data_IF_409370996315
#
_entry.id   IF_409370996315
#
_cell.length_a   1.000
_cell.length_b   1.000
_cell.length_c   1.000
_cell.angle_alpha   90.00
_cell.angle_beta   90.00
_cell.angle_gamma   90.00
#
_symmetry.space_group_name_H-M   'P 1'
#
loop_
_entity.id
_entity.type
_entity.pdbx_description
1 polymer ?
#
# COMPACT_ATOMS: atom_id res chain seq x y z
N UNK A 1 27.82 27.84 30.82
CA UNK A 1 27.66 27.00 30.08
C UNK A 1 26.52 27.80 29.04
N UNK A 2 27.31 28.43 28.31
CA UNK A 2 26.22 29.67 27.42
C UNK A 2 25.54 28.29 26.52
N UNK A 3 24.44 29.01 26.76
CA UNK A 3 23.06 28.31 25.47
C UNK A 3 23.38 28.93 24.28
N UNK A 4 24.45 28.38 22.81
CA UNK A 4 24.26 28.95 21.76
C UNK A 4 23.10 29.07 21.25
N UNK A 5 22.64 30.01 20.44
CA UNK A 5 21.27 30.08 19.59
C UNK A 5 21.24 28.99 18.66
N UNK A 6 20.21 28.50 18.58
CA UNK A 6 20.82 26.76 17.47
C UNK A 6 21.02 27.74 15.73
N UNK A 7 21.05 29.13 15.79
CA UNK A 7 21.01 29.60 14.41
C UNK A 7 22.61 29.25 14.26
N UNK A 8 23.71 29.80 15.72
CA UNK A 8 25.02 29.49 15.47
C UNK A 8 25.10 28.25 15.69
N UNK A 9 24.74 27.50 16.28
CA UNK A 9 24.72 25.58 16.15
C UNK A 9 24.69 25.27 14.41
N UNK A 10 23.68 25.68 14.26
CA UNK A 10 23.48 25.21 12.70
C UNK A 10 24.86 25.92 11.42
N UNK A 11 25.26 27.28 12.00
CA UNK A 11 26.32 28.09 10.96
C UNK A 11 27.72 27.40 11.69
N UNK A 12 27.96 27.03 12.81
CA UNK A 12 29.19 25.82 13.32
C UNK A 12 29.24 24.63 11.86
N UNK A 13 28.13 23.97 12.40
CA UNK A 13 27.72 22.36 11.69
C UNK A 13 28.16 22.70 10.16
N UNK A 14 27.17 23.70 9.64
CA UNK A 14 26.99 23.54 8.09
C UNK A 14 28.31 24.28 7.60
N UNK A 15 28.80 25.04 7.92
CA UNK A 15 29.43 26.70 7.27
C UNK A 15 30.50 26.63 6.88
N UNK A 16 30.79 26.58 8.62
CA UNK A 16 32.27 26.84 9.53
C UNK A 16 33.61 25.56 8.70
N UNK A 17 33.09 24.61 8.39
CA UNK A 17 33.91 23.56 7.80
C UNK A 17 34.48 23.82 6.32
N UNK A 18 33.75 24.69 5.65
CA UNK A 18 34.05 25.11 4.53
C UNK A 18 34.13 26.43 3.97
N UNK A 19 34.50 27.10 5.15
CA UNK A 19 34.75 28.69 5.13
C UNK A 19 36.05 29.12 4.61
N UNK A 20 36.68 28.16 4.25
CA UNK A 20 38.07 28.21 3.10
C UNK A 20 37.66 28.03 1.61
N UNK A 21 36.74 27.30 1.51
CA UNK A 21 36.55 27.18 0.08
C UNK A 21 35.27 27.93 -0.47
N UNK A 22 34.69 28.77 0.60
CA UNK A 22 33.53 29.91 0.60
C UNK A 22 34.41 31.08 0.08
N UNK A 23 35.01 31.55 1.02
CA UNK A 23 36.52 32.39 0.69
C UNK A 23 37.06 32.03 -0.82
N UNK A 24 37.71 31.20 -1.15
CA UNK A 24 38.16 30.86 -2.08
C UNK A 24 37.25 31.17 -3.60
N UNK A 25 35.98 30.64 -2.96
CA UNK A 25 34.76 30.76 -4.35
C UNK A 25 34.47 32.08 -4.70
N UNK A 26 34.06 33.10 -3.43
CA UNK A 26 33.89 34.58 -2.95
C UNK A 26 34.88 35.38 -3.96
N UNK A 27 36.47 34.95 -3.50
CA UNK A 27 37.36 35.88 -4.22
C UNK A 27 37.49 35.61 -5.63
N UNK A 28 37.36 34.53 -6.82
CA UNK A 28 37.53 34.10 -8.10
C UNK A 28 35.69 34.79 -8.59
N UNK A 29 34.95 34.84 -7.58
CA UNK A 29 33.81 35.77 -8.22
C UNK A 29 34.15 37.06 -8.20
N UNK A 30 34.55 37.79 -7.28
CA UNK A 30 35.37 38.99 -7.26
C UNK A 30 36.35 38.93 -7.93
N UNK A 31 37.01 38.11 -8.23
CA UNK A 31 38.37 38.55 -9.70
C UNK A 31 37.37 37.96 -11.34
N UNK A 32 36.34 37.75 -10.94
CA UNK A 32 35.81 37.27 -12.51
C UNK A 32 34.58 38.45 -12.74
N UNK A 33 33.98 39.26 -12.27
CA UNK A 33 33.26 40.00 -12.07
C UNK A 33 34.24 41.70 -12.38
N UNK A 34 35.62 41.71 -11.69
CA UNK A 34 36.77 43.03 -11.68
C UNK A 34 37.09 42.83 -13.31
N UNK A 35 37.43 41.80 -13.90
CA UNK A 35 37.74 41.67 -14.88
C UNK A 35 36.60 42.56 -16.33
N UNK A 36 35.43 42.04 -15.86
CA UNK A 36 34.08 42.17 -16.78
C UNK A 36 34.42 43.87 -16.48
N UNK A 37 34.17 44.56 -14.76
CA UNK A 37 34.11 46.03 -15.15
C UNK A 37 35.46 46.35 -15.44
N UNK A 38 36.02 46.34 -15.56
CA UNK A 38 37.72 47.55 -16.02
C UNK A 38 37.40 48.09 -17.54
N UNK A 39 36.92 49.00 -18.24
CA UNK A 39 37.19 49.61 -19.65
C UNK A 39 38.89 48.66 -20.11
N UNK A 40 38.63 48.19 -20.94
CA UNK A 40 40.20 48.30 -21.79
C UNK A 40 41.16 47.21 -21.51
N UNK A 41 40.91 46.56 -20.49
CA UNK A 41 41.34 45.36 -20.47
C UNK A 41 41.38 44.56 -21.75
N UNK A 42 42.20 43.42 -22.34
CA UNK A 42 41.92 42.79 -23.26
C UNK A 42 41.51 41.67 -22.94
N UNK A 43 39.64 41.18 -23.02
CA UNK A 43 39.08 40.53 -22.74
C UNK A 43 39.12 39.40 -24.08
N UNK A 44 40.74 39.01 -23.77
CA UNK A 44 40.84 37.39 -24.94
C UNK A 44 40.52 36.41 -24.25
N UNK A 45 39.56 35.49 -24.93
CA UNK A 45 38.70 34.36 -23.93
C UNK A 45 39.79 33.31 -23.56
N UNK A 46 41.23 33.94 -23.69
CA UNK A 46 42.59 32.81 -23.23
C UNK A 46 42.50 33.11 -21.33
N UNK A 47 42.43 34.86 -21.08
CA UNK A 47 42.29 34.66 -19.59
C UNK A 47 41.03 34.29 -19.34
N UNK A 48 40.11 34.34 -19.39
CA UNK A 48 38.71 34.84 -19.08
C UNK A 48 38.39 33.54 -18.73
N UNK A 49 37.96 32.51 -19.68
CA UNK A 49 37.89 31.18 -19.98
C UNK A 49 38.44 29.83 -18.43
N UNK A 50 39.79 30.27 -18.56
CA UNK A 50 40.37 29.19 -17.18
C UNK A 50 40.15 29.93 -16.16
N UNK A 51 39.90 31.10 -15.59
CA UNK A 51 39.14 31.68 -14.42
C UNK A 51 37.65 31.65 -13.99
N UNK A 52 36.76 31.68 -15.33
CA UNK A 52 35.30 31.42 -15.03
C UNK A 52 34.92 29.59 -14.84
N UNK A 53 35.73 28.99 -15.54
CA UNK A 53 36.08 27.75 -15.48
C UNK A 53 36.38 27.19 -13.98
N UNK A 54 37.07 27.83 -13.59
CA UNK A 54 37.91 27.84 -12.07
C UNK A 54 36.81 28.00 -11.11
N UNK A 55 36.60 29.16 -11.54
CA UNK A 55 34.95 29.84 -10.53
C UNK A 55 33.61 28.51 -10.16
N UNK A 56 33.61 28.39 -11.49
CA UNK A 56 32.51 26.87 -12.02
C UNK A 56 32.54 26.00 -11.52
N UNK A 57 34.10 25.22 -11.50
CA UNK A 57 34.66 23.97 -10.68
C UNK A 57 34.25 24.28 -9.41
N UNK A 58 34.74 25.53 -8.60
CA UNK A 58 34.99 25.48 -7.07
C UNK A 58 33.39 25.67 -6.86
N UNK A 59 32.58 26.61 -7.41
CA UNK A 59 31.07 26.91 -6.96
C UNK A 59 30.73 25.47 -6.99
N UNK A 60 30.65 24.46 -8.13
CA UNK A 60 29.91 23.27 -8.13
C UNK A 60 30.36 22.03 -6.85
N UNK A 61 31.78 22.27 -6.75
CA UNK A 61 32.29 21.57 -5.55
C UNK A 61 31.45 21.70 -4.03
N UNK A 62 31.86 23.67 -3.80
CA UNK A 62 31.41 24.07 -3.13
C UNK A 62 29.41 23.21 -3.01
N UNK A 63 29.28 23.55 -3.87
CA UNK A 63 27.65 23.37 -3.72
C UNK A 63 27.32 21.54 -3.07
N UNK A 64 28.56 21.35 -4.33
CA UNK A 64 28.33 19.38 -3.63
C UNK A 64 28.39 19.29 -2.25
N UNK A 65 29.74 19.70 -1.54
CA UNK A 65 30.15 19.84 -0.48
C UNK A 65 29.18 19.89 0.81
N UNK A 66 28.47 21.57 0.07
CA UNK A 66 27.07 21.91 1.20
C UNK A 66 26.22 21.18 1.34
N UNK A 67 25.28 20.60 -0.15
CA UNK A 67 24.39 19.67 -0.12
C UNK A 67 24.84 18.48 0.43
N UNK A 68 25.81 17.86 0.66
CA UNK A 68 26.34 16.59 1.23
C UNK A 68 26.31 16.78 3.05
N UNK A 69 26.91 18.01 3.24
CA UNK A 69 26.65 18.29 4.29
C UNK A 69 25.29 18.86 5.37
N UNK A 70 24.78 19.36 4.22
CA UNK A 70 23.38 19.52 4.67
C UNK A 70 22.64 18.30 5.03
N UNK A 71 22.04 17.38 4.32
CA UNK A 71 21.78 15.98 3.95
C UNK A 71 22.29 15.33 5.16
N UNK A 72 23.49 14.98 5.37
CA UNK A 72 24.10 14.23 6.58
C UNK A 72 23.74 14.58 7.65
N UNK A 73 23.44 15.61 8.08
CA UNK A 73 23.03 16.52 9.34
C UNK A 73 21.65 16.70 9.62
N UNK A 74 20.70 16.80 8.29
CA UNK A 74 19.20 17.43 8.46
C UNK A 74 18.46 15.84 7.57
N UNK A 75 19.01 15.37 7.41
CA UNK A 75 17.93 14.17 6.29
C UNK A 75 18.77 12.81 6.66
N UNK A 76 19.94 12.70 7.29
CA UNK A 76 20.09 11.20 7.48
C UNK A 76 20.11 11.02 8.89
N UNK A 77 20.70 11.92 10.06
CA UNK A 77 20.66 11.87 11.47
C UNK A 77 19.27 11.96 11.98
N UNK A 78 18.22 12.99 11.76
CA UNK A 78 16.94 12.80 11.18
C UNK A 78 16.41 11.31 11.10
N UNK A 79 16.18 10.86 10.63
CA UNK A 79 16.23 9.53 9.96
C UNK A 79 16.11 8.05 10.61
N UNK A 80 17.89 8.53 11.15
CA UNK A 80 18.51 7.25 12.24
C UNK A 80 17.20 7.57 13.30
N UNK A 81 17.34 8.70 13.94
CA UNK A 81 17.15 8.97 14.96
C UNK A 81 15.41 8.69 15.21
N UNK A 82 14.74 8.72 14.26
CA UNK A 82 13.37 8.76 13.84
C UNK A 82 13.48 6.86 14.58
N UNK A 83 14.00 6.04 14.34
CA UNK A 83 14.30 4.72 14.36
C UNK A 83 14.10 4.09 13.10
N UNK A 84 13.70 4.82 12.07
CA UNK A 84 13.24 4.17 10.78
C UNK A 84 14.56 3.83 10.09
N UNK A 85 14.71 2.46 9.61
CA UNK A 85 15.61 1.50 9.09
C UNK A 85 15.64 2.35 7.63
N UNK A 86 16.18 3.55 7.69
CA UNK A 86 16.19 4.04 5.66
C UNK A 86 17.35 2.96 5.17
N UNK A 87 16.99 3.03 4.27
CA UNK A 87 18.03 1.79 3.33
C UNK A 87 18.91 2.35 2.99
N UNK A 88 20.46 2.40 3.34
CA UNK A 88 21.78 3.30 2.89
C UNK A 88 21.84 3.09 1.69
N UNK A 89 21.54 2.47 0.78
CA UNK A 89 21.17 2.29 -1.01
C UNK A 89 20.53 3.56 -1.21
N UNK A 90 19.25 3.80 -0.44
CA UNK A 90 18.24 5.28 -1.55
C UNK A 90 19.31 6.08 -1.14
N UNK A 91 19.75 6.39 0.26
CA UNK A 91 20.56 7.57 0.48
C UNK A 91 22.17 7.89 -0.22
N UNK A 92 22.34 7.20 -0.67
CA UNK A 92 23.42 6.56 -1.82
C UNK A 92 23.28 7.66 -3.25
N UNK A 93 21.58 6.81 -3.75
CA UNK A 93 21.12 7.27 -4.66
C UNK A 93 20.81 8.68 -5.10
N UNK A 94 20.02 9.36 -3.92
CA UNK A 94 19.76 10.70 -4.06
C UNK A 94 21.21 11.67 -3.61
N UNK A 95 22.23 11.10 -2.95
CA UNK A 95 23.26 11.63 -3.48
C UNK A 95 23.74 11.60 -4.44
N UNK A 96 23.99 10.71 -5.49
CA UNK A 96 24.85 10.73 -6.91
C UNK A 96 23.51 11.54 -7.66
N UNK A 97 21.84 12.03 -7.33
CA UNK A 97 21.38 11.98 -8.64
C UNK A 97 21.72 13.96 -8.40
N UNK A 98 21.75 14.29 -6.92
CA UNK A 98 22.06 15.81 -6.53
C UNK A 98 23.38 16.16 -6.69
N UNK A 99 24.13 15.72 -7.15
CA UNK A 99 25.81 15.37 -7.51
C UNK A 99 26.05 15.73 -8.96
N UNK A 100 24.89 14.75 -9.40
CA UNK A 100 24.87 15.06 -10.99
C UNK A 100 23.95 15.91 -11.61
N UNK A 101 23.13 16.33 -10.93
CA UNK A 101 21.94 17.78 -11.12
C UNK A 101 23.13 18.91 -10.74
N UNK A 102 23.83 19.07 -9.74
CA UNK A 102 24.53 20.22 -9.47
C UNK A 102 25.60 20.76 -10.64
N UNK A 103 25.86 19.07 -11.24
CA UNK A 103 27.08 19.76 -12.33
C UNK A 103 26.69 19.93 -13.31
N UNK A 104 25.31 19.08 -13.99
CA UNK A 104 24.40 19.10 -14.77
C UNK A 104 23.91 21.04 -14.59
N UNK A 105 23.81 21.87 -13.96
CA UNK A 105 23.20 22.88 -13.87
C UNK A 105 24.77 23.81 -14.09
N UNK A 106 25.79 23.59 -13.25
CA UNK A 106 26.69 24.17 -13.72
C UNK A 106 27.13 24.25 -14.71
N UNK A 107 27.24 23.49 -15.53
CA UNK A 107 27.67 23.11 -16.97
C UNK A 107 26.91 24.13 -18.14
N UNK A 108 25.32 24.34 -17.52
CA UNK A 108 24.27 25.23 -18.51
C UNK A 108 24.78 26.45 -18.11
N UNK A 109 25.25 26.76 -16.50
CA UNK A 109 25.16 28.25 -16.30
C UNK A 109 26.46 28.31 -17.12
N UNK A 110 27.44 28.20 -17.01
CA UNK A 110 28.77 28.20 -17.77
C UNK A 110 28.91 28.66 -19.22
N UNK A 111 28.00 27.73 -19.98
CA UNK A 111 27.91 27.75 -21.13
C UNK A 111 27.13 29.15 -22.13
N UNK A 112 26.14 29.40 -20.89
CA UNK A 112 25.18 30.38 -20.96
C UNK A 112 26.39 31.57 -21.17
N UNK A 113 26.70 31.74 -20.31
CA UNK A 113 28.11 33.02 -19.60
C UNK A 113 28.74 32.84 -21.19
N UNK A 114 29.21 32.07 -21.78
CA UNK A 114 30.16 31.81 -22.39
C UNK A 114 29.59 31.93 -24.12
N UNK A 115 28.15 31.94 -24.17
CA UNK A 115 27.43 32.66 -25.26
C UNK A 115 27.72 30.77 -26.14
N UNK A 116 27.97 29.52 -25.66
CA UNK A 116 28.21 28.65 -25.86
C UNK A 116 26.29 28.01 -26.34
N UNK A 117 26.26 27.72 -27.57
CA UNK A 117 25.25 26.95 -27.84
C UNK A 117 24.33 25.83 -26.80
N UNK A 118 24.21 25.87 -25.84
CA UNK A 118 23.30 24.73 -25.12
C UNK A 118 22.53 23.87 -25.68
N UNK A 119 21.77 24.19 -26.87
CA UNK A 119 20.93 23.34 -27.46
C UNK A 119 21.27 21.94 -28.13
N UNK A 120 22.77 22.10 -28.30
CA UNK A 120 23.07 20.71 -28.36
C UNK A 120 23.39 19.55 -27.32
N UNK A 121 23.83 20.66 -26.26
CA UNK A 121 23.77 19.74 -24.75
C UNK A 121 22.29 19.37 -24.08
N UNK A 122 21.44 19.93 -24.28
CA UNK A 122 19.91 20.25 -24.04
C UNK A 122 19.77 18.83 -24.98
N UNK A 123 19.61 18.78 -26.15
CA UNK A 123 19.00 17.66 -27.29
C UNK A 123 19.73 16.67 -26.75
N UNK A 124 21.02 16.40 -26.56
CA UNK A 124 22.04 15.23 -26.21
C UNK A 124 21.18 14.27 -24.89
N UNK A 125 20.80 15.18 -23.93
CA UNK A 125 20.56 15.08 -22.91
C UNK A 125 19.03 14.36 -22.79
N UNK A 126 18.24 15.26 -23.68
CA UNK A 126 16.94 14.45 -23.87
C UNK A 126 17.10 13.47 -24.67
N UNK A 127 17.62 13.34 -25.55
CA UNK A 127 17.97 11.74 -26.15
C UNK A 127 18.65 10.77 -25.00
N UNK A 128 19.19 10.99 -24.16
CA UNK A 128 19.72 10.51 -23.26
C UNK A 128 19.17 9.70 -21.63
N UNK A 129 17.91 11.59 -22.02
CA UNK A 129 17.37 10.79 -20.59
C UNK A 129 15.63 9.82 -20.92
N UNK A 130 15.31 10.44 -22.15
CA UNK A 130 14.58 8.83 -22.80
C UNK A 130 15.18 7.93 -22.88
N UNK A 131 16.33 7.03 -22.57
CA UNK A 131 16.55 5.98 -22.81
C UNK A 131 16.71 5.54 -21.19
N UNK A 132 17.15 6.16 -20.35
CA UNK A 132 16.87 6.17 -18.71
C UNK A 132 15.66 6.14 -18.77
N UNK A 133 14.42 6.99 -19.28
CA UNK A 133 12.98 7.01 -18.67
C UNK A 133 12.45 5.22 -18.94
N UNK A 134 12.85 4.99 -20.59
CA UNK A 134 12.47 3.54 -20.40
C UNK A 134 13.10 2.81 -19.66
N UNK A 135 14.13 2.69 -19.18
CA UNK A 135 14.74 1.64 -18.31
C UNK A 135 14.66 1.78 -17.26
N UNK A 136 13.43 2.65 -17.04
CA UNK A 136 13.20 2.70 -15.48
C UNK A 136 11.49 2.71 -15.13
N UNK A 137 10.73 2.40 -16.75
CA UNK A 137 9.58 2.81 -16.96
C UNK A 137 9.32 1.86 -15.74
N UNK A 138 9.43 0.29 -15.86
CA UNK A 138 9.19 -0.76 -14.59
C UNK A 138 8.90 -0.28 -13.36
N UNK A 139 10.29 0.13 -13.02
CA UNK A 139 10.03 0.44 -11.97
C UNK A 139 9.06 1.66 -11.33
N UNK A 140 8.77 2.85 -11.91
CA UNK A 140 8.19 3.87 -11.70
C UNK A 140 6.53 2.90 -12.03
N UNK A 141 6.12 2.44 -12.84
CA UNK A 141 5.00 1.99 -12.93
C UNK A 141 4.51 0.70 -11.73
N UNK A 142 5.41 -0.09 -11.06
CA UNK A 142 5.29 -0.38 -9.92
C UNK A 142 5.23 0.50 -8.72
N UNK A 143 5.48 1.79 -8.45
CA UNK A 143 5.89 2.41 -7.43
C UNK A 143 4.35 3.27 -7.71
N UNK A 144 3.65 3.75 -9.00
CA UNK A 144 2.51 4.29 -9.24
C UNK A 144 1.48 3.25 -8.44
N UNK A 145 1.14 2.03 -9.29
CA UNK A 145 0.57 1.12 -8.83
C UNK A 145 0.67 0.97 -7.23
N UNK A 146 2.00 1.22 -6.47
CA UNK A 146 1.93 1.31 -5.37
C UNK A 146 1.45 2.51 -4.25
N UNK A 147 1.17 3.49 -5.01
CA UNK A 147 0.41 4.97 -4.54
C UNK A 147 -1.23 4.58 -4.96
N UNK A 148 -1.86 4.05 -5.87
CA UNK A 148 -3.01 3.71 -6.35
C UNK A 148 -3.39 2.81 -5.67
N UNK A 149 -2.67 1.86 -4.87
CA UNK A 149 -3.15 0.84 -4.15
C UNK A 149 -3.93 1.48 -2.70
N UNK A 150 -2.46 2.52 -2.20
CA UNK A 150 -2.89 3.04 -0.66
C UNK A 150 -3.66 4.69 -0.96
N UNK A 151 -3.90 5.00 -2.06
CA UNK A 151 -5.24 6.09 -2.04
C UNK A 151 -6.77 5.31 -2.15
N UNK A 152 -6.60 4.55 -3.18
CA UNK A 152 -8.24 3.99 -3.33
C UNK A 152 -8.24 2.70 -2.47
N UNK A 153 -7.40 2.14 -1.79
CA UNK A 153 -7.39 0.86 -0.40
C UNK A 153 -8.45 -0.25 -1.09
N UNK A 154 -8.54 -0.46 -2.17
CA UNK A 154 -9.12 -1.44 -3.21
C UNK A 154 -9.10 -2.94 -1.86
N UNK A 155 -8.21 -3.38 -1.02
CA UNK A 155 -7.79 -4.37 -0.16
C UNK A 155 -6.92 -3.39 0.85
N UNK A 156 -6.57 -3.80 2.25
CA UNK A 156 -5.68 -3.27 2.83
C UNK A 156 -5.09 -4.59 3.67
N UNK A 157 -3.86 -4.15 4.28
CA UNK A 157 -2.94 -5.24 5.61
C UNK A 157 -4.39 -6.30 6.32
N UNK A 158 -3.89 -7.29 6.31
CA UNK A 158 -4.83 -7.84 6.63
C UNK A 158 -6.18 -8.77 5.69
N UNK A 159 -6.26 -8.04 5.32
CA UNK A 159 -7.67 -8.17 3.83
C UNK A 159 -7.06 -9.83 2.93
N UNK A 160 -7.80 -10.49 3.53
CA UNK A 160 -7.63 -11.86 2.08
C UNK A 160 -8.41 -11.49 0.98
N UNK A 161 -7.55 -11.48 0.10
CA UNK A 161 -7.32 -11.49 -1.63
C UNK A 161 -7.33 -13.21 -2.09
N UNK A 162 -8.26 -12.79 -3.30
CA UNK A 162 -7.90 -13.89 -4.61
C UNK A 162 -7.79 -12.93 -5.89
N UNK A 163 -6.69 -13.67 -6.57
CA UNK A 163 -6.38 -13.31 -7.91
C UNK A 163 -6.44 -14.52 -8.79
N UNK A 164 -6.49 -14.02 -10.44
CA UNK A 164 -7.41 -14.59 -11.28
C UNK A 164 -6.61 -15.92 -11.64
N UNK A 165 -4.90 -15.89 -11.19
CA UNK A 165 -4.50 -17.02 -11.53
C UNK A 165 -4.63 -18.51 -10.10
N UNK A 166 -5.78 -17.81 -9.56
CA UNK A 166 -6.24 -18.89 -8.44
C UNK A 166 -5.49 -18.80 -7.38
N UNK A 167 -4.37 -17.36 -7.00
CA UNK A 167 -3.93 -17.49 -5.95
C UNK A 167 -5.05 -16.97 -4.55
N UNK A 168 -5.26 -16.87 -3.26
CA UNK A 168 -6.13 -17.16 -2.61
C UNK A 168 -4.94 -16.70 -1.00
N UNK A 169 -4.94 -15.60 -0.53
CA UNK A 169 -4.26 -15.61 0.44
C UNK A 169 -4.55 -14.47 1.27
N UNK A 170 -3.96 -13.96 2.26
CA UNK A 170 -4.05 -12.60 3.38
C UNK A 170 -2.96 -12.03 2.45
N UNK A 171 -3.00 -10.52 2.57
CA UNK A 171 -1.92 -9.86 2.42
C UNK A 171 -1.36 -9.28 3.72
N UNK A 172 -0.10 -9.52 3.81
CA UNK A 172 1.00 -9.40 4.95
C UNK A 172 1.29 -7.98 5.05
N UNK A 173 1.53 -7.29 3.92
CA UNK A 173 2.45 -5.77 4.10
C UNK A 173 1.96 -5.32 2.69
N UNK A 174 1.85 -3.74 2.28
CA UNK A 174 1.94 -3.46 1.42
C UNK A 174 2.92 -2.60 1.51
N UNK A 175 4.02 -2.89 0.02
CA UNK A 175 5.60 -2.32 0.30
C UNK A 175 4.86 -0.80 -0.87
N UNK A 176 6.60 -0.35 -0.88
CA UNK A 176 5.81 0.77 -2.06
C UNK A 176 6.06 0.00 -3.72
N UNK A 177 6.95 -0.81 -4.05
CA UNK A 177 6.71 -1.58 -5.14
C UNK A 177 6.04 -3.03 -5.45
N UNK A 178 5.48 -3.54 -4.43
CA UNK A 178 5.21 -5.07 -4.23
C UNK A 178 4.43 -5.22 -3.32
N UNK A 179 3.42 -6.16 -3.33
CA UNK A 179 2.66 -6.31 -1.84
C UNK A 179 2.57 -8.07 -1.52
N UNK A 180 3.20 -8.23 -0.31
CA UNK A 180 3.45 -9.49 0.00
C UNK A 180 1.94 -10.32 0.21
N UNK A 181 1.77 -11.61 -0.26
CA UNK A 181 0.49 -12.63 0.56
C UNK A 181 0.81 -13.35 0.99
N UNK A 182 0.46 -13.87 2.07
CA UNK A 182 0.72 -15.41 2.45
C UNK A 182 -0.46 -15.97 2.11
N UNK A 183 -0.28 -17.12 1.21
CA UNK A 183 -1.23 -18.23 0.46
C UNK A 183 -1.91 -18.98 1.92
N UNK A 184 -3.62 -19.28 1.54
CA UNK A 184 -3.63 -19.77 2.65
C UNK A 184 -3.60 -21.39 2.07
N UNK A 185 -3.50 -22.21 3.02
CA UNK A 185 -3.40 -24.06 2.43
C UNK A 185 -2.26 -24.38 3.00
N UNK A 186 -0.97 -23.22 1.96
CA UNK A 186 0.07 -23.77 2.03
C UNK A 186 1.36 -22.68 2.90
N UNK A 187 0.56 -21.25 3.71
CA UNK A 187 1.56 -20.76 4.30
C UNK A 187 2.39 -19.67 3.60
N UNK A 188 2.66 -20.26 2.40
CA UNK A 188 3.84 -19.25 1.43
C UNK A 188 3.74 -18.25 1.55
N UNK A 189 4.91 -17.11 0.87
CA UNK A 189 4.98 -15.97 0.87
C UNK A 189 4.93 -15.28 -0.51
N UNK A 190 3.74 -14.96 -1.18
CA UNK A 190 4.37 -14.74 -2.45
C UNK A 190 4.13 -13.30 -2.63
N UNK A 191 5.00 -12.42 -3.46
CA UNK A 191 5.98 -11.46 -3.81
C UNK A 191 5.33 -10.46 -5.01
N UNK A 192 4.24 -9.77 -4.86
CA UNK A 192 3.87 -9.71 -6.32
C UNK A 192 3.49 -7.97 -6.75
N UNK A 193 4.26 -7.85 -7.60
CA UNK A 193 4.45 -6.33 -8.09
C UNK A 193 3.03 -5.66 -8.07
N UNK A 194 3.30 -4.29 -7.99
CA UNK A 194 2.09 -3.71 -7.22
C UNK A 194 1.15 -3.27 -8.63
N UNK A 195 1.99 -3.03 -9.88
CA UNK A 195 1.54 -2.58 -11.00
C UNK A 195 0.62 -4.28 -11.35
N UNK A 196 1.31 -4.88 -11.60
CA UNK A 196 0.45 -6.61 -11.72
C UNK A 196 -0.89 -6.42 -11.16
N UNK A 197 -0.91 -6.07 -9.68
CA UNK A 197 -2.21 -5.81 -8.76
C UNK A 197 -3.21 -4.77 -9.63
N UNK A 198 -2.71 -4.07 -9.70
CA UNK A 198 -3.65 -2.61 -10.51
C UNK A 198 -3.74 -2.98 -11.57
N UNK A 199 -3.41 -4.04 -12.14
CA UNK A 199 -4.28 -4.27 -13.64
C UNK A 199 -5.01 -5.58 -14.01
N UNK A 200 -5.50 -6.17 -13.33
CA UNK A 200 -6.18 -7.48 -12.99
C UNK A 200 -7.04 -7.26 -11.93
N UNK A 201 -8.76 -7.88 -11.92
CA UNK A 201 -9.72 -8.37 -11.22
C UNK A 201 -8.97 -8.66 -9.91
N UNK A 202 -9.31 -8.12 -8.50
CA UNK A 202 -8.85 -8.79 -6.96
C UNK A 202 -10.21 -8.76 -6.62
N UNK A 203 -10.84 -10.21 -6.28
CA UNK A 203 -11.61 -10.21 -5.31
C UNK A 203 -11.15 -10.15 -3.95
N UNK A 204 -11.56 -9.39 -3.14
CA UNK A 204 -11.75 -8.99 -1.70
C UNK A 204 -12.65 -9.84 -1.04
N UNK A 205 -12.84 -11.16 -0.40
CA UNK A 205 -12.78 -11.67 0.41
C UNK A 205 -13.08 -11.12 1.76
N UNK A 206 -12.07 -10.20 2.51
CA UNK A 206 -12.77 -9.71 3.38
C UNK A 206 -13.46 -8.67 3.61
N UNK A 207 -13.12 -7.93 2.71
CA UNK A 207 -14.28 -6.64 2.15
C UNK A 207 -15.68 -6.90 1.80
N UNK A 208 -16.45 -8.36 1.70
CA UNK A 208 -17.44 -8.58 1.65
C UNK A 208 -18.24 -8.77 3.00
N UNK A 209 -19.25 -8.16 2.91
CA UNK A 209 -20.41 -8.71 4.09
C UNK A 209 -21.45 -9.39 3.84
N UNK A 210 -20.99 -10.36 4.96
CA UNK A 210 -22.13 -11.74 5.19
C UNK A 210 -23.01 -11.22 6.00
N UNK A 211 -24.45 -11.51 5.58
CA UNK A 211 -25.68 -11.40 6.42
C UNK A 211 -26.11 -12.78 7.31
N UNK A 212 -25.38 -12.78 8.37
CA UNK A 212 -26.30 -13.90 9.89
C UNK A 212 -27.80 -13.85 9.55
N UNK A 213 -28.77 -14.57 9.38
CA UNK A 213 -29.85 -15.25 9.46
C UNK A 213 -30.05 -16.19 10.17
N UNK A 214 -30.74 -16.13 11.46
CA UNK A 214 -31.15 -17.02 12.36
C UNK A 214 -32.55 -17.44 12.38
N UNK A 215 -32.52 -18.52 11.96
CA UNK A 215 -33.66 -19.58 12.55
C UNK A 215 -33.99 -20.27 13.59
N UNK A 216 -35.05 -20.49 14.03
CA UNK A 216 -35.34 -21.53 15.49
C UNK A 216 -36.27 -22.27 14.86
N UNK A 217 -35.78 -23.50 15.10
CA UNK A 217 -36.78 -24.14 14.77
C UNK A 217 -37.04 -25.40 16.40
N UNK A 218 -38.34 -25.22 16.28
CA UNK A 218 -38.65 -25.65 17.82
C UNK A 218 -39.29 -27.02 17.77
N UNK A 219 -38.87 -28.02 18.10
CA UNK A 219 -38.95 -29.46 18.18
C UNK A 219 -40.10 -29.79 19.29
N UNK A 220 -41.33 -30.58 18.80
CA UNK A 220 -42.66 -30.76 19.95
C UNK A 220 -41.87 -31.80 20.77
N UNK A 221 -40.90 -32.40 20.69
CA UNK A 221 -40.01 -33.13 21.86
C UNK A 221 -38.67 -33.04 22.24
N UNK A 222 -38.45 -33.84 23.47
CA UNK A 222 -36.65 -33.52 24.04
C UNK A 222 -35.96 -34.33 22.12
N UNK A 223 -34.70 -33.88 21.79
CA UNK A 223 -34.34 -34.81 20.57
C UNK A 223 -32.81 -35.29 21.25
N UNK A 224 -32.34 -36.63 21.16
CA UNK A 224 -31.37 -37.25 21.86
C UNK A 224 -30.21 -36.52 21.04
N UNK A 225 -28.64 -37.02 21.56
CA UNK A 225 -27.75 -37.20 20.53
C UNK A 225 -27.40 -36.95 19.69
N UNK A 226 -28.22 -38.51 19.40
CA UNK A 226 -27.71 -38.69 17.77
C UNK A 226 -28.68 -38.27 17.08
N UNK A 227 -29.63 -38.14 17.27
CA UNK A 227 -30.87 -38.00 16.59
C UNK A 227 -30.60 -36.25 16.19
N UNK A 228 -29.96 -35.65 17.31
CA UNK A 228 -29.57 -34.15 16.76
C UNK A 228 -28.18 -34.19 15.56
N UNK A 229 -27.25 -35.16 15.87
CA UNK A 229 -26.62 -35.10 14.47
C UNK A 229 -27.15 -35.46 13.29
N UNK A 230 -28.14 -36.28 13.23
CA UNK A 230 -28.98 -36.77 11.53
C UNK A 230 -29.49 -35.47 11.44
N UNK A 231 -30.33 -34.76 12.29
CA UNK A 231 -31.15 -33.22 11.75
C UNK A 231 -29.74 -32.37 11.33
N UNK A 232 -28.72 -32.59 12.47
CA UNK A 232 -27.27 -31.34 11.51
C UNK A 232 -27.25 -31.45 10.63
N UNK A 233 -26.73 -32.67 10.02
CA UNK A 233 -26.68 -32.89 8.71
C UNK A 233 -27.64 -33.20 7.71
N UNK A 234 -28.56 -33.32 8.12
CA UNK A 234 -29.66 -33.15 7.21
C UNK A 234 -29.76 -31.94 6.55
N UNK A 235 -29.70 -30.91 7.86
CA UNK A 235 -29.66 -29.16 7.71
C UNK A 235 -28.28 -28.91 7.07
N UNK A 236 -27.70 -29.27 7.20
CA UNK A 236 -26.68 -28.95 6.17
C UNK A 236 -26.15 -29.32 4.55
N UNK A 237 -26.75 -30.57 4.40
CA UNK A 237 -27.04 -30.95 3.12
C UNK A 237 -28.13 -30.61 2.18
N UNK A 238 -28.98 -29.86 3.13
CA UNK A 238 -30.35 -29.24 2.43
C UNK A 238 -29.69 -27.47 1.95
N UNK A 239 -28.37 -27.20 2.58
CA UNK A 239 -28.42 -25.71 2.05
C UNK A 239 -27.06 -25.91 1.17
N UNK A 240 -26.23 -26.95 1.27
CA UNK A 240 -25.07 -27.23 0.52
C UNK A 240 -25.44 -26.54 -1.20
N UNK A 241 -26.49 -26.91 -1.66
CA UNK A 241 -27.10 -26.52 -2.93
C UNK A 241 -27.66 -25.53 -3.57
N UNK A 242 -27.78 -24.34 -2.72
CA UNK A 242 -28.28 -23.17 -2.34
C UNK A 242 -27.08 -22.01 -2.89
N UNK A 243 -27.38 -21.46 -4.18
CA UNK A 243 -26.51 -20.55 -4.31
C UNK A 243 -26.36 -19.17 -3.67
N UNK A 244 -25.70 -18.99 -3.38
CA UNK A 244 -25.63 -17.27 -2.14
C UNK A 244 -25.42 -18.23 -0.78
N UNK A 245 -25.89 -19.26 -0.46
CA UNK A 245 -25.74 -19.37 1.09
C UNK A 245 -24.03 -20.19 1.14
N UNK A 246 -23.69 -19.92 2.35
CA UNK A 246 -22.19 -20.26 2.71
C UNK A 246 -22.61 -21.20 3.68
N UNK A 247 -22.43 -22.84 2.76
CA UNK A 247 -22.99 -23.62 3.63
C UNK A 247 -21.38 -24.23 4.58
N UNK A 248 -20.57 -23.56 4.50
CA UNK A 248 -19.09 -24.23 5.08
C UNK A 248 -19.42 -23.21 6.75
N UNK A 249 -20.08 -22.09 6.67
CA UNK A 249 -20.09 -21.46 7.54
C UNK A 249 -21.77 -21.40 8.52
N UNK A 250 -22.49 -21.91 7.77
CA UNK A 250 -23.89 -22.32 7.91
C UNK A 250 -23.17 -23.50 9.91
N UNK A 251 -24.03 -22.95 11.06
CA UNK A 251 -23.88 -23.76 12.13
C UNK A 251 -25.23 -24.22 12.57
N UNK A 252 -25.47 -24.90 13.05
CA UNK A 252 -26.74 -25.44 14.19
C UNK A 252 -26.63 -25.88 15.20
N UNK A 253 -26.67 -25.24 16.53
CA UNK A 253 -26.64 -25.28 17.61
C UNK A 253 -28.31 -26.11 18.58
N UNK A 254 -28.42 -27.00 19.32
CA UNK A 254 -29.30 -27.10 20.10
C UNK A 254 -29.37 -26.61 21.39
N UNK A 255 -30.44 -26.17 22.24
CA UNK A 255 -31.01 -25.74 23.05
C UNK A 255 -32.00 -26.38 24.12
N UNK A 256 -32.11 -26.92 25.09
CA UNK A 256 -32.93 -27.09 25.52
C UNK A 256 -34.00 -26.35 26.20
N UNK A 257 -35.10 -26.32 25.82
CA UNK A 257 -35.77 -25.40 26.28
C UNK A 257 -37.16 -25.82 27.36
N UNK A 258 -36.98 -25.35 28.24
CA UNK A 258 -37.69 -25.67 29.82
C UNK A 258 -38.82 -24.57 29.74
N UNK A 259 -39.81 -25.48 29.40
CA UNK A 259 -41.45 -24.49 29.72
C UNK A 259 -41.85 -25.39 30.43
N UNK A 260 -42.79 -24.91 31.33
CA UNK A 260 -43.50 -25.05 32.83
C UNK A 260 -44.08 -26.40 33.33
N UNK A 261 -44.16 -27.44 31.85
CA UNK A 261 -44.08 -28.74 32.11
C UNK A 261 -43.43 -29.61 31.01
N UNK A 262 -42.79 -29.01 30.42
CA UNK A 262 -42.46 -29.83 29.15
C UNK A 262 -40.71 -29.54 29.27
N UNK A 263 -39.81 -30.59 28.44
CA UNK A 263 -38.43 -30.34 28.11
C UNK A 263 -38.59 -30.75 26.59
N UNK A 264 -38.20 -29.47 25.73
CA UNK A 264 -38.49 -29.33 24.02
C UNK A 264 -36.86 -28.87 23.73
N UNK A 265 -36.72 -29.15 22.74
CA UNK A 265 -35.20 -28.87 22.06
C UNK A 265 -35.86 -27.88 20.88
N UNK A 266 -34.81 -26.84 20.67
CA UNK A 266 -34.67 -25.76 19.75
C UNK A 266 -33.43 -25.74 19.07
N UNK A 267 -33.47 -26.09 17.74
CA UNK A 267 -32.27 -25.58 16.82
C UNK A 267 -32.37 -24.18 16.31
N UNK A 268 -31.23 -23.84 16.76
CA UNK A 268 -31.00 -22.49 16.27
C UNK A 268 -29.72 -22.66 14.96
N UNK A 269 -30.41 -22.14 13.64
CA UNK A 269 -29.98 -22.81 12.70
C UNK A 269 -29.38 -20.56 12.40
N UNK A 270 -27.65 -20.95 11.93
CA UNK A 270 -27.28 -19.42 11.41
C UNK A 270 -26.71 -19.49 10.35
N UNK A 271 -27.68 -19.21 9.36
CA UNK A 271 -27.17 -18.97 7.64
C UNK A 271 -26.29 -17.80 7.54
N UNK A 272 -25.34 -17.73 6.60
CA UNK A 272 -24.49 -16.68 5.88
C UNK A 272 -24.65 -16.81 4.81
N UNK A 273 -25.33 -15.77 4.57
CA UNK A 273 -26.15 -15.80 2.90
C UNK A 273 -24.94 -14.43 2.44
N UNK A 274 -24.44 -14.82 1.16
CA UNK A 274 -23.30 -14.24 0.48
C UNK A 274 -23.74 -13.11 -0.03
N UNK A 275 -23.78 -12.04 0.26
CA UNK A 275 -23.90 -10.83 -0.77
C UNK A 275 -23.53 -9.58 -0.52
N UNK A 276 -22.86 -8.59 -1.66
CA UNK A 276 -22.43 -7.41 -1.31
C UNK A 276 -23.54 -6.94 -0.64
N UNK A 277 -23.25 -5.84 -0.52
CA UNK A 277 -24.12 -4.19 -0.09
C UNK A 277 -25.75 -4.36 -1.09
N UNK A 278 -25.49 -4.43 -2.13
CA UNK A 278 -26.64 -4.10 -3.08
C UNK A 278 -26.99 -5.67 -3.32
N UNK A 279 -27.45 -6.65 -2.72
CA UNK A 279 -28.31 -7.89 -3.07
C UNK A 279 -29.09 -7.02 -2.37
N UNK A 280 -30.62 -6.90 -3.22
CA UNK A 280 -31.30 -6.83 -3.05
C UNK A 280 -32.31 -7.78 -1.72
N UNK A 281 -33.47 -6.96 -0.36
CA UNK A 281 -33.88 -7.56 0.44
C UNK A 281 -34.75 -8.65 0.01
N UNK A 282 -35.25 -8.52 -1.26
CA UNK A 282 -35.53 -9.32 -2.20
C UNK A 282 -35.43 -11.04 -2.41
N UNK A 283 -34.14 -10.52 -2.90
CA UNK A 283 -33.15 -11.92 -2.93
C UNK A 283 -32.68 -12.95 -1.87
N UNK A 284 -32.09 -11.82 -1.13
CA UNK A 284 -32.02 -11.98 0.39
C UNK A 284 -33.61 -13.33 1.00
N UNK A 285 -34.23 -12.76 0.84
CA UNK A 285 -35.95 -13.02 1.40
C UNK A 285 -36.04 -14.74 0.44
N UNK A 286 -35.49 -14.15 -0.75
CA UNK A 286 -36.17 -15.54 -1.64
C UNK A 286 -35.10 -16.43 -1.05
N UNK A 287 -33.96 -16.84 -1.07
CA UNK A 287 -32.63 -17.85 -0.77
C UNK A 287 -33.22 -18.01 0.88
N UNK A 288 -33.20 -17.22 1.13
CA UNK A 288 -33.57 -17.49 2.88
C UNK A 288 -34.65 -18.48 2.66
N UNK A 289 -36.02 -18.53 1.91
CA UNK A 289 -37.47 -19.02 1.96
C UNK A 289 -37.25 -20.40 0.97
N UNK A 290 -36.00 -20.29 0.28
CA UNK A 290 -35.76 -21.74 -0.54
C UNK A 290 -35.29 -22.94 0.68
N UNK A 291 -34.22 -22.06 1.52
CA UNK A 291 -33.28 -22.89 2.43
C UNK A 291 -34.34 -23.60 3.95
N UNK A 292 -35.00 -22.59 3.74
CA UNK A 292 -36.50 -22.58 4.93
C UNK A 292 -37.06 -23.64 4.78
N UNK A 293 -37.28 -23.58 2.95
CA UNK A 293 -38.86 -24.85 2.47
C UNK A 293 -37.87 -26.43 2.37
N UNK A 294 -36.86 -26.42 1.65
CA UNK A 294 -35.73 -27.65 1.53
C UNK A 294 -35.53 -28.42 2.69
N UNK A 295 -35.19 -27.55 3.85
CA UNK A 295 -35.20 -28.04 5.59
C UNK A 295 -36.45 -28.56 5.81
N UNK A 296 -37.40 -27.75 5.70
CA UNK A 296 -39.07 -28.42 6.06
C UNK A 296 -39.37 -30.05 5.37
N UNK A 297 -38.83 -29.21 3.81
CA UNK A 297 -39.44 -30.67 3.46
C UNK A 297 -38.97 -32.56 3.44
N UNK A 298 -37.16 -31.67 4.03
CA UNK A 298 -36.39 -33.04 4.11
C UNK A 298 -36.90 -33.23 5.84
N UNK A 299 -37.03 -32.46 6.29
CA UNK A 299 -37.39 -32.79 7.82
C UNK A 299 -38.55 -33.79 8.23
N UNK A 300 -39.62 -32.99 6.90
CA UNK A 300 -41.01 -34.07 7.36
C UNK A 300 -40.70 -34.92 6.53
N UNK A 301 -39.75 -36.12 5.74
CA UNK A 301 -39.68 -36.51 5.08
C UNK A 301 -38.78 -37.74 6.23
N UNK A 302 -38.25 -37.50 6.75
CA UNK A 302 -37.74 -37.99 7.78
C UNK A 302 -38.74 -38.33 9.54
N UNK A 303 -40.04 -37.56 8.98
CA UNK A 303 -41.10 -37.83 10.19
C UNK A 303 -40.59 -37.12 11.66
N UNK A 304 -40.17 -35.52 11.73
CA UNK A 304 -39.51 -34.73 12.36
C UNK A 304 -40.44 -33.78 12.28
N UNK A 305 -41.71 -33.97 13.58
CA UNK A 305 -42.24 -32.81 13.49
C UNK A 305 -41.98 -31.55 14.47
N UNK A 306 -42.06 -30.05 13.92
CA UNK A 306 -41.39 -29.00 14.09
C UNK A 306 -42.08 -27.75 14.23
N UNK A 307 -41.92 -26.70 14.65
CA UNK A 307 -42.47 -25.26 14.17
C UNK A 307 -41.12 -23.91 14.23
N UNK A 308 -41.75 -23.03 13.37
CA UNK A 308 -40.47 -22.13 12.78
C UNK A 308 -41.10 -21.04 14.01
N UNK A 309 -39.80 -20.61 14.67
CA UNK A 309 -40.36 -18.79 15.28
C UNK A 309 -40.02 -18.19 14.47
N UNK A 310 -40.65 -17.10 14.29
CA UNK A 310 -40.73 -15.80 13.58
C UNK A 310 -40.51 -14.82 14.62
N UNK A 311 -39.83 -13.54 14.24
CA UNK A 311 -39.07 -13.23 13.42
C UNK A 311 -37.28 -13.34 13.30
N UNK A 312 -36.93 -13.59 12.30
CA UNK A 312 -35.55 -13.65 11.46
C UNK A 312 -34.61 -12.44 11.91
N UNK A 313 -33.63 -12.59 12.69
CA UNK A 313 -32.73 -11.52 12.98
C UNK A 313 -31.34 -11.35 11.59
N UNK A 314 -31.62 -10.19 11.12
CA UNK A 314 -30.60 -10.17 10.03
C UNK A 314 -29.54 -9.74 10.48
N UNK A 315 -28.16 -10.07 11.02
CA UNK A 315 -27.06 -9.60 11.63
C UNK A 315 -26.01 -9.26 10.86
N UNK A 316 -25.66 -8.11 10.47
CA UNK A 316 -24.43 -8.07 10.00
C UNK A 316 -23.37 -9.09 10.39
N UNK A 317 -22.67 -9.76 9.42
CA UNK A 317 -21.58 -10.76 10.46
C UNK A 317 -20.21 -10.51 9.06
N UNK A 318 -18.81 -10.24 9.42
CA UNK A 318 -18.18 -10.39 9.09
C UNK A 318 -17.99 -11.75 8.36
N UNK A 319 -17.10 -11.77 7.00
CA UNK A 319 -16.62 -13.39 6.87
C UNK A 319 -15.42 -13.66 7.95
N UNK A 320 -16.50 -15.18 8.47
CA UNK A 320 -15.06 -16.20 9.05
C UNK A 320 -14.27 -17.00 7.90
N UNK A 321 -13.59 -16.84 8.07
CA UNK A 321 -12.35 -17.26 6.91
C UNK A 321 -11.11 -18.22 7.76
#
# INVERSE_FOLDING_TARGET
MQLISPQVAAYQKVVKPYEGLLVGVIGLATLDTTIHLIPGFPQSNLIELPISLSLAIAASWLASRLFKQIFDIYLLDAAINSGRKVNSEILLLVKLLANLSIIFFTIVIFSETHKINIFGLVASLGIGGLAVAFAAQKTLEQILGGIVIYLDRPFVVDDYIGLPDGIFGRVESIGLRSTKIRTSGKGTLIIVPNSSLTQVNIENFTGAKKIMALVYLNFHRTIEKEEQALIRQVILNSTSDIFGIDSRNTDVNFRGLNSANEVKTQAQIAFFILGSSDVSMGLRRQLFDIATENITEKLKYYDIAFDIEDPTIYVDSPITI
#
